data_IF_411879328483
#
_entry.id   IF_411879328483
#
_cell.length_a   1.000
_cell.length_b   1.000
_cell.length_c   1.000
_cell.angle_alpha   90.00
_cell.angle_beta   90.00
_cell.angle_gamma   90.00
#
_symmetry.space_group_name_H-M   'P 1'
#
loop_
_entity.id
_entity.type
_entity.pdbx_description
1 polymer ?
#
# COMPACT_ATOMS: atom_id res chain seq x y z
N UNK A 1 14.92 -28.02 -28.07
CA UNK A 1 13.95 -28.87 -27.36
C UNK A 1 13.85 -28.31 -25.49
N UNK A 2 15.42 -28.30 -24.68
CA UNK A 2 15.60 -28.09 -23.43
C UNK A 2 15.20 -26.21 -23.28
N UNK A 3 15.85 -25.41 -24.33
CA UNK A 3 16.25 -23.83 -24.70
C UNK A 3 15.05 -24.07 -24.67
N UNK A 4 14.41 -24.28 -25.47
CA UNK A 4 13.08 -23.55 -26.08
C UNK A 4 11.49 -23.43 -25.00
N UNK A 5 11.78 -24.51 -24.41
CA UNK A 5 10.87 -24.79 -23.37
C UNK A 5 11.08 -24.02 -22.13
N UNK A 6 12.31 -23.22 -22.01
CA UNK A 6 12.51 -22.61 -21.06
C UNK A 6 12.14 -21.13 -21.60
N UNK A 7 12.76 -20.76 -22.50
CA UNK A 7 11.96 -19.13 -23.44
C UNK A 7 10.39 -19.10 -22.95
N UNK A 8 9.74 -20.22 -23.76
CA UNK A 8 8.34 -20.67 -23.38
C UNK A 8 7.76 -20.02 -21.75
N UNK A 9 8.57 -20.86 -21.09
CA UNK A 9 8.48 -20.31 -19.41
C UNK A 9 8.61 -19.36 -19.11
N UNK A 10 9.74 -18.37 -19.38
CA UNK A 10 10.61 -16.83 -18.96
C UNK A 10 9.22 -16.11 -19.96
N UNK A 11 8.13 -16.46 -20.93
CA UNK A 11 7.45 -15.43 -21.81
C UNK A 11 5.83 -15.66 -20.84
N UNK A 12 5.51 -16.94 -20.22
CA UNK A 12 4.61 -17.37 -19.47
C UNK A 12 4.65 -16.38 -18.35
N UNK A 13 6.07 -16.36 -17.58
CA UNK A 13 6.34 -15.51 -16.46
C UNK A 13 5.96 -14.33 -16.32
N UNK A 14 6.49 -13.87 -17.39
CA UNK A 14 6.16 -12.24 -17.87
C UNK A 14 5.33 -11.67 -17.38
N UNK A 15 4.23 -12.85 -18.51
CA UNK A 15 2.84 -12.18 -18.66
C UNK A 15 1.97 -12.29 -17.23
N UNK A 16 1.76 -13.43 -16.56
CA UNK A 16 1.81 -13.82 -15.55
C UNK A 16 2.19 -12.31 -14.14
N UNK A 17 3.20 -11.89 -14.14
CA UNK A 17 3.88 -10.49 -13.51
C UNK A 17 3.01 -9.13 -14.31
N UNK A 18 2.57 -9.09 -15.43
CA UNK A 18 1.97 -8.43 -16.13
C UNK A 18 0.47 -8.46 -15.43
N UNK A 19 -0.12 -9.52 -15.74
CA UNK A 19 -1.49 -10.01 -14.89
C UNK A 19 -1.44 -9.59 -13.45
N UNK A 20 -0.51 -9.72 -12.89
CA UNK A 20 -0.41 -9.55 -11.28
C UNK A 20 -0.45 -7.89 -10.96
N UNK A 21 0.07 -7.02 -11.91
CA UNK A 21 0.12 -5.67 -11.98
C UNK A 21 -1.18 -5.18 -12.15
N UNK A 22 -2.06 -5.56 -13.31
CA UNK A 22 -2.84 -4.99 -13.59
C UNK A 22 -4.15 -5.20 -12.05
N UNK A 23 -4.37 -6.37 -11.64
CA UNK A 23 -4.74 -6.89 -10.47
C UNK A 23 -4.84 -6.12 -9.19
N UNK A 24 -3.23 -5.34 -8.79
CA UNK A 24 -2.79 -4.97 -8.17
C UNK A 24 -3.36 -3.03 -7.96
N UNK A 25 -3.67 -2.66 -9.49
CA UNK A 25 -3.82 -1.51 -9.85
C UNK A 25 -5.22 -1.65 -9.49
N UNK A 26 -5.83 -2.74 -9.92
CA UNK A 26 -7.74 -2.73 -9.80
C UNK A 26 -7.75 -2.55 -8.24
N UNK A 27 -7.26 -3.40 -7.53
CA UNK A 27 -7.22 -3.79 -6.08
C UNK A 27 -6.99 -2.22 -5.17
N UNK A 28 -6.06 -1.74 -5.87
CA UNK A 28 -5.45 -0.04 -5.86
C UNK A 28 -7.47 0.86 -5.51
N UNK A 29 -7.50 0.52 -6.59
CA UNK A 29 -8.42 1.52 -7.03
C UNK A 29 -9.96 0.99 -5.88
N UNK A 30 -10.46 -0.30 -5.86
CA UNK A 30 -11.04 -0.76 -5.11
C UNK A 30 -10.81 -0.07 -3.23
N UNK A 31 -9.41 -0.28 -2.57
CA UNK A 31 -9.42 0.56 -2.00
C UNK A 31 -9.43 1.95 -1.53
N UNK A 32 -9.49 2.73 -2.32
CA UNK A 32 -10.29 3.83 -2.88
C UNK A 32 -11.86 4.05 -2.20
N UNK A 33 -12.54 3.16 -2.58
CA UNK A 33 -13.76 3.02 -2.34
C UNK A 33 -14.36 2.34 -0.60
N UNK A 34 -13.23 1.64 -0.16
CA UNK A 34 -13.38 0.77 0.96
C UNK A 34 -13.66 2.47 2.25
N UNK A 35 -14.19 2.32 3.41
CA UNK A 35 -14.17 3.40 4.55
C UNK A 35 -13.44 3.20 5.17
N UNK A 36 -12.81 4.81 5.86
CA UNK A 36 -11.61 5.09 6.52
C UNK A 36 -11.36 3.79 7.65
N UNK A 37 -12.07 3.13 8.15
CA UNK A 37 -12.11 2.23 9.57
C UNK A 37 -11.37 0.83 8.92
N UNK A 38 -11.32 0.76 7.54
CA UNK A 38 -10.91 -0.66 7.11
C UNK A 38 -9.77 -0.57 6.29
N UNK A 39 -9.74 0.56 5.92
CA UNK A 39 -8.80 1.18 4.36
C UNK A 39 -7.55 0.54 5.24
N UNK A 40 -6.90 0.93 6.47
CA UNK A 40 -5.42 0.84 6.75
C UNK A 40 -5.02 -0.37 6.82
N UNK A 41 -5.57 -1.51 7.20
CA UNK A 41 -5.37 -3.23 6.73
C UNK A 41 -4.94 -3.47 5.48
N UNK A 42 -5.80 -2.99 4.96
CA UNK A 42 -5.49 -3.17 3.15
C UNK A 42 -5.02 -2.36 2.97
N UNK A 43 -4.55 -1.51 2.50
CA UNK A 43 -3.82 -0.43 2.50
C UNK A 43 -2.00 -1.14 3.13
N UNK A 44 -1.83 -1.30 4.00
CA UNK A 44 -0.98 -2.13 4.32
C UNK A 44 -0.44 -3.26 3.71
N UNK A 45 -1.80 -4.56 3.06
CA UNK A 45 -1.51 -5.12 2.57
C UNK A 45 -1.20 -5.11 1.21
N UNK A 46 -1.57 -3.80 0.61
CA UNK A 46 -1.78 -3.62 -0.86
C UNK A 46 -0.23 -3.29 -1.08
N UNK A 47 0.30 -2.97 0.31
CA UNK A 47 1.98 -2.00 -0.05
C UNK A 47 3.04 -3.27 0.26
N UNK A 48 2.66 -4.23 1.08
CA UNK A 48 3.38 -5.73 0.70
C UNK A 48 3.45 -6.18 -0.74
N UNK A 49 2.09 -6.35 -0.78
CA UNK A 49 2.28 -6.83 -2.55
C UNK A 49 2.49 -6.44 -3.21
N UNK A 50 3.40 -5.03 -3.38
CA UNK A 50 3.55 -4.13 -4.38
C UNK A 50 5.04 -4.66 -4.27
N UNK A 51 5.67 -3.88 -2.89
CA UNK A 51 7.22 -4.66 -2.72
C UNK A 51 7.31 -5.95 -3.05
N UNK A 52 6.57 -7.23 -3.01
CA UNK A 52 6.75 -8.78 -2.92
C UNK A 52 6.86 -8.96 -4.47
N UNK A 53 5.75 -8.22 -5.46
CA UNK A 53 6.13 -8.40 -6.96
C UNK A 53 7.05 -7.53 -7.44
N UNK A 54 7.23 -6.55 -7.00
CA UNK A 54 8.47 -5.69 -7.35
C UNK A 54 10.00 -6.93 -6.89
N UNK A 55 10.50 -7.59 -5.84
CA UNK A 55 11.45 -8.17 -5.36
C UNK A 55 11.59 -9.13 -6.43
N UNK A 56 10.26 -9.90 -6.85
CA UNK A 56 10.14 -11.05 -7.91
C UNK A 56 10.71 -10.49 -9.51
N UNK A 57 10.18 -9.05 -9.58
CA UNK A 57 11.02 -8.52 -10.48
C UNK A 57 12.06 -8.05 -10.74
N UNK A 58 12.71 -8.16 -9.74
CA UNK A 58 14.52 -8.07 -9.75
C UNK A 58 14.66 -9.18 -10.08
N UNK A 59 14.31 -10.35 -9.12
CA UNK A 59 14.89 -11.61 -9.13
C UNK A 59 14.97 -12.23 -10.79
N UNK A 60 13.81 -11.92 -11.24
CA UNK A 60 13.31 -12.42 -12.36
C UNK A 60 14.49 -11.87 -13.59
N UNK A 61 14.72 -10.32 -13.21
CA UNK A 61 15.32 -9.83 -14.42
C UNK A 61 17.13 -10.39 -14.21
N UNK A 62 17.58 -10.55 -13.03
CA UNK A 62 18.79 -10.76 -13.03
C UNK A 62 18.76 -12.66 -13.22
N UNK A 63 17.52 -13.11 -13.20
CA UNK A 63 17.75 -14.90 -13.24
C UNK A 63 18.17 -14.57 -14.80
N UNK A 64 17.22 -14.23 -15.40
CA UNK A 64 17.15 -13.81 -17.08
C UNK A 64 18.48 -13.05 -17.79
N UNK A 65 19.32 -12.32 -16.81
CA UNK A 65 20.61 -12.21 -17.10
C UNK A 65 21.39 -12.61 -17.25
N UNK A 66 21.40 -13.78 -16.48
CA UNK A 66 22.60 -14.97 -15.65
C UNK A 66 22.14 -16.08 -16.87
N UNK A 67 20.75 -16.27 -17.06
CA UNK A 67 20.70 -17.39 -18.26
C UNK A 67 21.04 -16.68 -19.85
N UNK A 68 21.03 -15.60 -20.64
CA UNK A 68 21.81 -15.42 -21.59
C UNK A 68 23.28 -15.08 -21.62
N UNK A 69 23.92 -14.88 -20.13
CA UNK A 69 25.20 -15.14 -20.16
C UNK A 69 25.39 -16.41 -20.34
N UNK A 70 25.40 -17.61 -19.41
CA UNK A 70 25.34 -19.21 -19.70
C UNK A 70 25.24 -19.74 -20.97
N UNK A 71 24.01 -19.11 -21.82
CA UNK A 71 23.71 -19.27 -22.94
C UNK A 71 24.74 -19.23 -23.68
N UNK A 72 25.50 -17.63 -23.84
CA UNK A 72 26.47 -17.34 -24.75
C UNK A 72 27.63 -17.70 -24.25
N UNK A 73 28.15 -17.45 -22.54
CA UNK A 73 29.55 -18.89 -22.80
C UNK A 73 29.30 -20.13 -23.24
N UNK A 74 28.10 -20.94 -23.32
CA UNK A 74 27.99 -22.25 -23.81
C UNK A 74 28.53 -22.53 -25.25
N UNK A 75 27.70 -20.95 -26.01
CA UNK A 75 28.26 -21.02 -27.39
C UNK A 75 29.81 -20.58 -27.62
N UNK A 76 30.40 -20.14 -26.54
CA UNK A 76 31.93 -19.89 -27.18
C UNK A 76 32.10 -21.18 -27.11
N UNK A 77 32.02 -21.59 -25.44
CA UNK A 77 33.01 -22.82 -25.15
C UNK A 77 33.06 -24.06 -26.69
N UNK A 78 32.03 -24.12 -27.51
CA UNK A 78 31.71 -24.77 -28.46
C UNK A 78 32.01 -24.48 -29.89
N UNK A 79 32.85 -23.15 -30.02
CA UNK A 79 33.34 -22.86 -31.29
C UNK A 79 34.39 -22.81 -31.46
N UNK A 80 35.23 -23.40 -30.68
CA UNK A 80 37.28 -23.25 -30.95
C UNK A 80 37.43 -24.96 -31.05
N UNK A 81 37.47 -25.23 -32.28
CA UNK A 81 37.84 -26.22 -32.84
C UNK A 81 38.19 -26.00 -34.41
N UNK A 82 39.29 -25.59 -34.67
CA UNK A 82 39.93 -25.74 -36.22
C UNK A 82 40.58 -24.36 -36.67
N UNK A 83 41.98 -24.39 -36.63
CA UNK A 83 42.82 -23.66 -37.93
C UNK A 83 43.91 -22.32 -37.30
N UNK A 84 44.77 -22.48 -37.08
CA UNK A 84 45.64 -21.58 -35.97
C UNK A 84 46.27 -20.77 -37.31
N UNK A 85 46.35 -19.83 -37.97
CA UNK A 85 46.80 -18.52 -39.03
C UNK A 85 46.05 -17.58 -39.10
N UNK A 86 44.82 -17.70 -39.60
CA UNK A 86 43.65 -16.65 -40.41
C UNK A 86 43.32 -16.04 -38.41
N UNK A 87 43.15 -17.33 -37.67
CA UNK A 87 43.06 -16.74 -35.96
C UNK A 87 43.39 -15.72 -35.49
N UNK A 88 44.72 -15.43 -36.14
CA UNK A 88 44.84 -14.47 -34.54
C UNK A 88 44.43 -12.78 -35.22
N UNK A 89 44.17 -12.49 -36.41
CA UNK A 89 43.57 -11.43 -36.93
C UNK A 89 42.28 -11.30 -37.13
N UNK A 90 41.20 -12.63 -36.89
CA UNK A 90 39.75 -12.66 -36.26
C UNK A 90 39.52 -12.90 -34.88
N UNK A 91 41.23 -12.97 -34.12
CA UNK A 91 40.84 -13.10 -32.47
C UNK A 91 41.16 -11.51 -32.22
N UNK A 92 41.78 -10.68 -32.57
CA UNK A 92 41.80 -9.65 -32.38
C UNK A 92 41.36 -8.49 -32.48
N UNK A 93 40.39 -8.94 -34.28
CA UNK A 93 38.81 -8.47 -34.22
C UNK A 93 37.79 -8.58 -33.52
N UNK A 94 37.98 -9.78 -32.90
CA UNK A 94 36.88 -10.59 -32.04
C UNK A 94 37.14 -9.50 -30.84
N UNK A 95 38.71 -9.85 -30.03
CA UNK A 95 38.80 -8.83 -29.01
C UNK A 95 38.56 -7.68 -29.10
N UNK A 96 38.41 -6.68 -30.13
CA UNK A 96 37.80 -5.52 -29.98
C UNK A 96 36.33 -5.65 -30.06
N UNK A 97 35.71 -6.44 -30.92
CA UNK A 97 34.57 -6.62 -30.45
C UNK A 97 33.75 -6.44 -29.59
N UNK A 98 34.31 -7.69 -28.72
CA UNK A 98 34.16 -8.03 -27.16
C UNK A 98 34.27 -6.71 -26.35
N UNK A 99 35.66 -5.97 -26.65
CA UNK A 99 35.82 -4.73 -26.05
C UNK A 99 34.75 -3.88 -26.14
N UNK A 100 33.99 -3.48 -27.00
CA UNK A 100 33.24 -2.76 -27.38
C UNK A 100 31.84 -3.46 -26.83
N UNK A 101 31.38 -4.65 -27.20
CA UNK A 101 29.98 -5.32 -26.11
C UNK A 101 30.22 -4.75 -25.01
N UNK A 102 31.15 -5.01 -24.20
CA UNK A 102 31.75 -4.91 -23.31
C UNK A 102 31.46 -3.88 -22.85
N UNK A 103 31.97 -2.58 -23.29
CA UNK A 103 31.96 -1.00 -23.04
C UNK A 103 30.16 -0.74 -22.80
N UNK A 104 29.91 -1.53 -23.81
CA UNK A 104 28.08 -1.18 -24.34
C UNK A 104 27.61 -1.34 -23.18
N UNK A 105 27.83 -2.74 -22.43
CA UNK A 105 26.86 -3.45 -21.66
C UNK A 105 26.80 -2.39 -20.06
N UNK A 106 28.37 -2.15 -19.98
CA UNK A 106 29.38 -1.52 -18.86
C UNK A 106 28.36 0.02 -18.94
N UNK A 107 27.75 0.53 -20.03
CA UNK A 107 27.09 2.12 -20.37
C UNK A 107 25.56 1.67 -19.99
N UNK A 108 24.98 0.32 -20.57
CA UNK A 108 23.72 0.21 -20.24
C UNK A 108 23.41 -0.26 -18.52
N UNK A 109 24.76 -0.79 -18.44
CA UNK A 109 24.37 -1.15 -17.03
C UNK A 109 24.53 0.05 -15.66
N UNK A 110 25.33 1.32 -16.33
CA UNK A 110 25.31 2.36 -15.71
C UNK A 110 24.08 2.95 -15.56
N UNK A 111 23.25 2.72 -16.66
CA UNK A 111 22.28 3.81 -17.17
C UNK A 111 21.08 3.01 -15.96
N UNK A 112 21.29 2.10 -16.20
CA UNK A 112 20.28 1.17 -15.67
C UNK A 112 19.94 1.72 -13.91
N UNK A 113 21.59 1.29 -13.75
CA UNK A 113 21.77 1.92 -11.61
C UNK A 113 21.59 3.48 -11.53
N UNK A 114 21.62 4.03 -12.60
CA UNK A 114 21.28 5.35 -12.03
C UNK A 114 19.66 5.71 -12.28
N UNK A 115 19.21 4.75 -13.33
CA UNK A 115 17.42 4.89 -12.98
C UNK A 115 17.04 4.26 -12.01
N UNK A 116 17.73 3.50 -11.33
CA UNK A 116 17.76 2.82 -10.21
C UNK A 116 17.84 3.74 -8.76
N UNK A 117 18.78 4.67 -9.12
CA UNK A 117 18.78 4.83 -7.76
C UNK A 117 18.28 6.68 -7.87
N UNK A 118 17.69 6.80 -9.04
CA UNK A 118 16.21 8.08 -9.28
C UNK A 118 15.48 7.34 -8.73
N UNK A 119 14.68 6.52 -9.01
CA UNK A 119 13.62 5.71 -8.50
C UNK A 119 13.63 5.27 -6.75
N UNK A 120 14.71 4.72 -6.73
CA UNK A 120 15.31 4.83 -5.11
C UNK A 120 15.29 6.22 -3.82
N UNK A 121 15.49 7.12 -5.30
CA UNK A 121 15.09 8.72 -4.19
C UNK A 121 14.02 9.25 -3.93
N UNK A 122 13.07 8.79 -5.09
CA UNK A 122 11.46 8.73 -5.32
C UNK A 122 10.71 8.05 -4.52
N UNK A 123 11.26 6.65 -4.03
CA UNK A 123 10.39 6.09 -2.87
C UNK A 123 10.88 6.40 -1.89
N UNK A 124 12.19 7.20 -1.61
CA UNK A 124 12.03 7.64 -0.15
C UNK A 124 11.56 9.22 -0.05
N UNK A 125 11.47 9.59 -0.93
CA UNK A 125 10.50 10.66 -0.14
C UNK A 125 9.31 10.60 -0.44
N UNK A 126 8.36 9.72 -1.30
CA UNK A 126 7.44 9.42 -1.21
C UNK A 126 7.01 8.60 0.31
N UNK A 127 8.33 7.67 0.99
CA UNK A 127 7.87 7.00 2.12
C UNK A 127 7.43 8.39 3.21
N UNK A 128 8.29 9.65 2.81
CA UNK A 128 8.73 10.57 4.25
C UNK A 128 7.47 11.43 3.82
N UNK A 129 6.63 11.73 3.10
CA UNK A 129 5.95 12.20 2.68
C UNK A 129 4.57 11.55 3.41
N UNK A 130 4.31 10.12 2.97
CA UNK A 130 3.46 9.09 3.66
C UNK A 130 3.44 8.54 5.18
N UNK A 131 5.15 8.85 5.92
CA UNK A 131 5.18 9.07 7.28
C UNK A 131 4.21 10.05 7.83
N UNK A 132 4.28 11.79 6.99
CA UNK A 132 4.18 12.87 7.67
C UNK A 132 2.36 12.66 7.56
N UNK A 133 1.73 12.14 6.38
CA UNK A 133 0.25 11.95 6.30
C UNK A 133 -0.26 10.96 7.77
N UNK A 134 0.75 10.43 7.44
CA UNK A 134 0.25 9.17 9.10
C UNK A 134 0.22 9.82 9.88
N UNK A 135 1.24 10.68 10.26
CA UNK A 135 1.48 11.36 11.52
C UNK A 135 0.21 12.72 11.66
N UNK A 136 0.38 13.39 10.81
CA UNK A 136 -1.16 14.23 10.82
C UNK A 136 -2.67 13.78 11.47
N UNK A 137 -2.62 12.72 10.20
CA UNK A 137 -3.85 11.74 10.88
C UNK A 137 -3.82 11.05 11.93
N UNK A 138 -3.16 10.37 12.30
CA UNK A 138 -2.98 10.59 13.93
C UNK A 138 -2.90 11.35 14.96
N UNK A 139 -2.71 12.59 14.77
CA UNK A 139 -3.03 13.77 15.52
C UNK A 139 -4.30 14.63 15.12
N UNK A 140 -4.94 14.41 14.08
CA UNK A 140 -6.37 14.40 14.16
C UNK A 140 -7.34 13.63 14.61
N UNK A 141 -7.10 12.37 14.45
CA UNK A 141 -7.70 11.51 15.83
C UNK A 141 -7.91 11.50 17.04
N UNK A 142 -6.34 11.87 17.43
CA UNK A 142 -6.06 12.64 18.77
C UNK A 142 -6.97 13.68 19.14
N UNK A 143 -6.82 15.15 18.75
CA UNK A 143 -8.01 15.89 18.94
C UNK A 143 -9.23 15.56 18.30
N UNK A 144 -10.29 14.47 17.86
CA UNK A 144 -11.48 14.10 17.83
C UNK A 144 -11.26 13.47 18.48
N UNK A 145 -10.45 12.66 19.32
CA UNK A 145 -10.77 12.01 20.68
C UNK A 145 -11.05 12.71 22.11
N UNK A 146 -9.95 13.98 21.88
CA UNK A 146 -10.15 15.12 23.04
C UNK A 146 -11.69 15.87 22.64
N UNK A 147 -12.24 16.28 21.46
CA UNK A 147 -13.31 16.80 21.07
C UNK A 147 -14.44 15.92 21.48
N UNK A 148 -14.49 14.84 21.12
CA UNK A 148 -15.18 13.87 21.66
C UNK A 148 -15.82 13.52 23.02
N UNK A 149 -14.30 13.54 24.27
CA UNK A 149 -14.39 14.21 25.36
C UNK A 149 -15.67 15.42 25.88
N UNK A 150 -15.15 16.17 25.34
CA UNK A 150 -15.92 17.38 25.54
C UNK A 150 -17.42 17.34 25.36
N UNK A 151 -17.74 16.94 24.26
CA UNK A 151 -19.12 17.00 23.32
C UNK A 151 -20.00 15.78 24.55
N UNK A 152 -19.32 14.49 25.23
CA UNK A 152 -19.72 13.84 25.85
C UNK A 152 -20.29 14.55 27.08
N UNK A 153 -18.93 15.08 27.84
CA UNK A 153 -19.05 15.87 28.87
C UNK A 153 -20.06 17.38 29.35
N UNK A 154 -20.55 17.74 27.93
CA UNK A 154 -21.49 18.91 27.48
C UNK A 154 -23.10 17.98 27.24
N UNK A 155 -22.51 17.14 26.43
CA UNK A 155 -24.25 16.32 26.68
C UNK A 155 -24.63 15.72 27.87
N UNK A 156 -23.69 15.15 28.64
CA UNK A 156 -23.97 14.76 30.09
C UNK A 156 -24.50 15.75 30.85
N UNK A 157 -24.24 16.89 31.18
CA UNK A 157 -24.82 17.99 31.43
C UNK A 157 -26.62 18.67 30.78
N UNK A 158 -25.95 18.17 29.78
CA UNK A 158 -27.69 18.33 29.58
C UNK A 158 -28.75 17.53 29.59
N UNK A 159 -28.63 16.44 29.42
CA UNK A 159 -29.32 14.88 30.19
C UNK A 159 -29.38 15.38 31.51
N UNK A 160 -28.54 15.49 32.19
CA UNK A 160 -28.75 15.42 33.94
C UNK A 160 -30.19 17.10 34.17
N UNK A 161 -29.77 17.86 33.55
CA UNK A 161 -30.87 18.94 33.07
C UNK A 161 -32.37 18.47 32.98
N UNK A 162 -32.53 17.45 31.39
CA UNK A 162 -33.66 17.67 31.53
C UNK A 162 -34.02 16.61 32.21
N UNK A 163 -33.34 15.44 33.16
CA UNK A 163 -33.94 14.81 34.44
C UNK A 163 -34.59 16.05 35.58
N UNK A 164 -33.57 17.15 35.58
CA UNK A 164 -34.34 17.11 36.35
C UNK A 164 -35.34 18.30 36.47
N UNK A 165 -36.14 18.54 35.07
CA UNK A 165 -37.05 19.41 35.03
C UNK A 165 -38.19 18.59 34.85
N UNK A 166 -37.94 17.15 34.20
CA UNK A 166 -38.73 16.41 34.57
C UNK A 166 -39.11 15.94 36.01
N UNK A 167 -38.56 15.63 37.09
CA UNK A 167 -38.92 15.66 38.49
C UNK A 167 -39.71 17.16 38.64
N UNK A 168 -39.23 18.06 38.56
CA UNK A 168 -40.54 18.81 38.81
C UNK A 168 -42.01 19.60 38.12
N UNK A 169 -41.68 18.64 37.27
CA UNK A 169 -43.02 18.79 36.09
C UNK A 169 -44.05 17.64 37.08
N UNK A 170 -43.50 16.80 37.26
CA UNK A 170 -43.64 15.13 38.28
C UNK A 170 -44.64 15.74 39.71
N UNK A 171 -43.63 16.92 40.13
CA UNK A 171 -43.85 17.49 41.79
C UNK A 171 -44.89 18.41 41.42
N UNK A 172 -44.80 19.00 40.60
CA UNK A 172 -45.96 20.61 40.01
C UNK A 172 -47.34 19.96 39.92
N UNK A 173 -47.14 18.64 39.16
CA UNK A 173 -48.50 18.06 38.75
C UNK A 173 -49.07 17.09 39.98
N UNK A 174 -48.62 16.57 40.39
CA UNK A 174 -48.65 16.08 42.07
C UNK A 174 -49.53 16.74 43.01
N UNK A 175 -48.79 18.10 43.51
CA UNK A 175 -49.15 19.44 44.15
C UNK A 175 -50.58 19.78 43.44
N UNK A 176 -50.83 19.98 42.04
CA UNK A 176 -52.04 20.55 41.55
C UNK A 176 -53.35 19.00 41.93
N UNK A 177 -52.97 17.97 41.50
CA UNK A 177 -53.77 16.65 41.89
C UNK A 177 -54.11 16.66 43.32
N UNK A 178 -53.12 17.02 44.54
CA UNK A 178 -52.92 16.89 45.49
C UNK A 178 -54.35 18.22 46.33
N UNK A 179 -53.85 19.49 46.09
CA UNK A 179 -55.18 20.61 46.05
C UNK A 179 -56.27 19.85 45.52
N UNK A 180 -56.85 19.54 44.51
CA UNK A 180 -57.32 19.46 44.06
C UNK A 180 -58.43 18.19 45.02
N UNK A 181 -57.75 16.97 45.20
CA UNK A 181 -58.46 16.04 46.28
C UNK A 181 -58.70 16.43 47.21
N UNK A 182 -58.07 17.34 47.99
CA UNK A 182 -58.30 18.43 48.87
C UNK A 182 -59.65 19.20 49.29
N UNK A 183 -59.86 19.73 47.87
CA UNK A 183 -60.74 20.66 47.79
C UNK A 183 -62.06 19.92 47.62
N UNK A 184 -62.02 18.71 46.84
CA UNK A 184 -63.34 17.62 47.17
C UNK A 184 -63.55 16.96 48.39
N UNK A 185 -62.43 16.75 48.89
CA UNK A 185 -62.26 16.20 50.45
C UNK A 185 -63.43 17.31 51.23
N UNK A 186 -62.82 18.49 51.09
CA UNK A 186 -63.47 19.36 52.08
C UNK A 186 -64.71 19.71 51.58
N UNK A 187 -64.77 19.65 50.34
CA UNK A 187 -66.40 19.94 49.62
C UNK A 187 -67.49 19.07 50.18
N UNK A 188 -67.26 17.86 50.29
CA UNK A 188 -67.95 16.76 50.73
C UNK A 188 -68.17 16.76 51.97
N UNK A 189 -67.04 16.79 52.85
CA UNK A 189 -67.41 16.65 54.43
C UNK A 189 -67.91 18.07 54.70
N UNK A 190 -67.72 19.26 54.04
CA UNK A 190 -68.69 20.33 54.45
C UNK A 190 -69.93 20.91 53.78
N UNK A 191 -70.56 19.51 53.36
CA UNK A 191 -71.94 19.43 52.94
C UNK A 191 -72.54 18.13 53.94
#
# INVERSE_FOLDING_TARGET
>A
LKTDEKKHMVGNVEKQMEEARELLEQMDLEVREIPVQSRGMFSTRMKSYKQELEKLDKEFKRSRIAYSDEVNLRNELLGDDGNTSENQRAFLLDNTERLERSSRRLEAGYQITVETEQIGQEILENLHHDKEKIQRSRDRLRETDTNLGKSSRILSGMLRRIIQNRILIFILGGIILLTIVLAIYFAVRGH
#
